data_IF_818460285464
#
_entry.id   IF_818460285464
#
_cell.length_a   1.000
_cell.length_b   1.000
_cell.length_c   1.000
_cell.angle_alpha   90.00
_cell.angle_beta   90.00
_cell.angle_gamma   90.00
#
_symmetry.space_group_name_H-M   'P 1'
#
loop_
_entity.id
_entity.type
_entity.pdbx_description
1 polymer ?
#
# COMPACT_ATOMS: atom_id res chain seq x y z
N UNK A 1 -9.44 36.47 -3.18
CA UNK A 1 -10.17 34.19 -3.87
C UNK A 1 -8.86 33.89 -2.39
N UNK A 2 -9.64 33.26 -1.56
CA UNK A 2 -8.61 32.59 -0.71
C UNK A 2 -7.29 31.60 -1.36
N UNK A 3 -6.39 31.53 -1.20
CA UNK A 3 -5.10 30.96 -2.05
C UNK A 3 -5.49 29.42 -0.95
N UNK A 4 -5.48 28.43 -1.96
CA UNK A 4 -5.62 27.12 -1.27
C UNK A 4 -4.85 26.19 -2.38
N UNK A 5 -4.00 24.80 -2.08
CA UNK A 5 -3.89 24.16 -2.84
C UNK A 5 -4.73 22.89 -3.35
N UNK A 6 -4.99 22.18 -3.97
CA UNK A 6 -5.64 20.98 -4.26
C UNK A 6 -5.18 19.79 -4.49
N UNK A 7 -5.38 19.11 -3.44
CA UNK A 7 -4.79 17.53 -3.40
C UNK A 7 -5.35 16.83 -4.37
N UNK A 8 -4.24 16.19 -5.11
CA UNK A 8 -4.05 15.31 -6.12
C UNK A 8 -3.93 14.01 -6.06
N UNK A 9 -3.07 13.79 -5.13
CA UNK A 9 -2.98 12.17 -4.33
C UNK A 9 -2.47 12.27 -3.06
N UNK A 10 -2.90 11.25 -2.12
CA UNK A 10 -2.60 11.22 -1.17
C UNK A 10 -2.57 9.02 -1.18
N UNK A 11 -1.28 9.09 -0.83
CA UNK A 11 -0.48 7.75 0.26
C UNK A 11 -0.07 8.10 1.57
N UNK A 12 -1.12 6.36 2.02
CA UNK A 12 -1.14 6.40 4.03
C UNK A 12 -1.82 8.06 4.41
N UNK A 13 -1.22 7.86 5.50
CA UNK A 13 -1.95 8.66 6.37
C UNK A 13 -1.79 10.32 6.62
N UNK A 14 -2.24 10.95 6.53
CA UNK A 14 -2.28 12.41 6.82
C UNK A 14 -3.43 13.33 7.05
N UNK A 15 -2.98 14.40 7.58
CA UNK A 15 -3.72 14.94 8.13
C UNK A 15 -3.53 17.04 7.77
N UNK A 16 -4.49 17.60 8.28
CA UNK A 16 -4.16 19.09 8.26
C UNK A 16 -4.05 19.30 9.46
N UNK A 17 -3.20 20.41 10.49
CA UNK A 17 -3.46 20.33 11.59
C UNK A 17 -3.95 21.79 11.22
N UNK A 18 -5.03 22.05 12.00
CA UNK A 18 -5.97 23.14 12.87
C UNK A 18 -5.10 23.89 13.64
N UNK A 19 -5.14 25.65 13.44
CA UNK A 19 -4.51 26.63 14.60
C UNK A 19 -4.84 26.32 16.28
N UNK A 20 -6.25 25.51 16.11
CA UNK A 20 -6.36 24.63 18.04
C UNK A 20 -5.61 23.54 17.77
N UNK A 21 -4.95 22.78 17.47
CA UNK A 21 -3.98 21.64 17.52
C UNK A 21 -4.78 20.81 16.59
N UNK A 22 -6.07 20.25 16.24
CA UNK A 22 -6.84 19.71 15.59
C UNK A 22 -6.41 19.34 14.53
N UNK A 23 -6.35 18.00 14.61
CA UNK A 23 -6.00 17.19 12.90
C UNK A 23 -7.45 16.81 12.18
N UNK A 24 -7.38 17.32 11.23
CA UNK A 24 -8.42 16.57 10.13
C UNK A 24 -7.78 15.81 8.79
N UNK A 25 -8.38 14.88 8.95
CA UNK A 25 -8.06 13.99 7.56
C UNK A 25 -7.99 14.62 5.89
N UNK A 26 -6.78 14.31 5.66
CA UNK A 26 -6.40 14.80 3.99
C UNK A 26 -7.11 13.90 3.04
N UNK A 27 -7.89 13.97 1.91
CA UNK A 27 -8.12 13.35 1.09
C UNK A 27 -7.96 14.12 -0.33
N UNK A 28 -7.76 13.13 -1.44
CA UNK A 28 -8.00 13.47 -2.76
C UNK A 28 -8.96 14.51 -3.10
N UNK A 29 -8.71 15.47 -3.65
CA UNK A 29 -9.44 16.31 -4.14
C UNK A 29 -9.53 17.38 -3.24
N UNK A 30 -9.62 17.49 -1.40
CA UNK A 30 -10.03 18.11 -0.76
C UNK A 30 -8.38 19.66 -1.04
N UNK A 31 -9.08 20.78 -0.74
CA UNK A 31 -8.43 22.03 -0.52
C UNK A 31 -7.24 22.28 0.65
N UNK A 32 -6.88 22.20 0.77
CA UNK A 32 -5.86 22.87 1.34
C UNK A 32 -5.53 24.34 1.94
N UNK A 33 -6.31 24.98 2.78
CA UNK A 33 -5.54 26.59 2.59
C UNK A 33 -4.48 26.98 2.95
N UNK A 34 -4.02 28.14 2.39
CA UNK A 34 -2.52 28.72 2.99
C UNK A 34 -2.39 28.61 4.46
N UNK A 35 -1.63 28.24 5.00
CA UNK A 35 -1.05 28.77 6.36
C UNK A 35 -1.49 27.52 7.19
N UNK A 36 -2.44 26.59 6.33
CA UNK A 36 -2.08 25.39 7.19
C UNK A 36 -0.77 23.80 7.44
N UNK A 37 -0.96 23.74 8.32
CA UNK A 37 0.29 22.46 8.27
C UNK A 37 -0.55 21.12 8.50
N UNK A 38 0.34 20.59 7.27
CA UNK A 38 -0.05 19.08 6.50
C UNK A 38 0.99 18.00 7.53
N UNK A 39 0.65 17.51 8.24
CA UNK A 39 1.27 16.14 8.90
C UNK A 39 0.72 14.74 8.25
N UNK A 40 1.90 14.42 7.89
CA UNK A 40 2.14 12.79 6.98
C UNK A 40 3.37 11.77 7.86
N UNK A 41 2.18 10.67 8.14
CA UNK A 41 2.33 9.78 8.86
C UNK A 41 3.39 9.11 8.45
N UNK A 42 4.25 7.73 9.22
CA UNK A 42 5.49 7.33 8.25
C UNK A 42 4.51 6.18 6.82
N UNK A 43 5.05 6.14 5.82
CA UNK A 43 4.90 5.51 4.93
C UNK A 43 3.90 6.60 4.11
N UNK A 44 3.49 7.44 4.72
CA UNK A 44 2.42 8.58 3.82
C UNK A 44 3.22 9.44 3.00
N UNK A 45 2.80 10.00 1.88
CA UNK A 45 3.22 10.90 0.73
C UNK A 45 1.52 11.69 0.50
N UNK A 46 1.92 13.00 0.69
CA UNK A 46 0.88 13.90 -0.16
C UNK A 46 1.27 14.90 -1.52
N UNK A 47 0.18 14.63 -2.70
CA UNK A 47 0.85 15.62 -3.59
C UNK A 47 0.04 16.61 -3.73
N UNK A 48 0.33 17.81 -3.43
CA UNK A 48 -0.99 18.89 -3.86
C UNK A 48 -0.33 20.20 -4.84
N UNK A 49 -1.14 20.51 -5.53
CA UNK A 49 -1.06 21.37 -6.96
C UNK A 49 -1.66 22.87 -6.10
N UNK A 50 -0.71 23.76 -6.30
CA UNK A 50 -1.49 25.25 -6.40
C UNK A 50 -1.52 25.78 -7.63
N UNK A 51 -2.81 26.66 -7.90
CA UNK A 51 -3.49 27.23 -8.81
C UNK A 51 -2.12 27.98 -9.66
N UNK A 52 -1.45 27.31 -11.33
CA UNK A 52 -0.78 27.48 -12.08
C UNK A 52 0.61 27.59 -11.46
N UNK A 53 1.10 26.92 -10.37
CA UNK A 53 2.12 26.08 -9.71
C UNK A 53 2.78 24.71 -10.57
N UNK A 54 3.44 23.73 -10.15
CA UNK A 54 3.98 22.06 -10.32
C UNK A 54 3.55 21.77 -9.23
N UNK A 55 3.86 20.19 -9.34
CA UNK A 55 2.95 19.57 -8.17
C UNK A 55 3.99 19.79 -7.07
N UNK A 56 3.70 19.66 -6.17
CA UNK A 56 4.76 19.81 -4.59
C UNK A 56 4.48 18.30 -4.12
N UNK A 57 5.44 17.58 -3.74
CA UNK A 57 5.19 16.32 -2.69
C UNK A 57 5.70 16.40 -1.31
N UNK A 58 4.74 16.11 -0.42
CA UNK A 58 5.39 16.22 0.78
C UNK A 58 5.72 14.54 0.72
N UNK A 59 6.73 14.17 1.82
CA UNK A 59 6.75 12.66 1.86
C UNK A 59 6.08 12.51 3.46
N UNK A 60 6.96 11.17 3.53
CA UNK A 60 6.17 10.81 4.76
C UNK A 60 7.32 11.31 6.34
N UNK A 61 6.45 11.33 6.94
CA UNK A 61 6.98 11.84 8.82
C UNK A 61 7.08 13.34 8.84
N UNK A 62 6.48 14.28 8.14
CA UNK A 62 7.16 15.46 7.71
C UNK A 62 5.30 16.32 8.28
N UNK A 63 6.09 17.40 9.00
CA UNK A 63 5.41 18.23 9.61
C UNK A 63 5.33 19.78 9.01
N UNK A 64 5.03 20.24 7.74
CA UNK A 64 4.82 21.45 7.05
C UNK A 64 3.87 22.20 6.60
N UNK A 65 4.38 23.63 7.14
CA UNK A 65 3.71 24.54 6.91
C UNK A 65 3.13 25.50 5.15
N UNK A 66 1.97 24.83 5.29
CA UNK A 66 1.77 25.50 3.59
C UNK A 66 2.13 27.83 3.78
N UNK A 67 3.18 27.74 2.97
CA UNK A 67 3.20 29.18 3.24
C UNK A 67 2.28 29.89 1.93
N UNK A 68 2.09 31.07 2.70
CA UNK A 68 1.02 32.09 1.49
C UNK A 68 1.49 31.82 0.26
N UNK A 69 3.29 31.64 -0.07
CA UNK A 69 3.97 31.72 -1.45
C UNK A 69 3.25 30.26 -2.22
N UNK A 70 3.44 29.02 -1.10
CA UNK A 70 3.15 27.84 -1.78
C UNK A 70 1.91 28.16 -2.44
N UNK A 71 1.01 28.58 -2.90
CA UNK A 71 -0.58 28.83 -3.04
C UNK A 71 -0.69 29.74 -3.85
N UNK A 72 0.08 30.58 -3.84
CA UNK A 72 0.44 31.65 -4.98
C UNK A 72 0.42 31.38 -6.19
N UNK A 73 -0.28 31.79 -7.28
CA UNK A 73 -0.35 31.19 -8.96
C UNK A 73 0.86 32.54 -9.70
N UNK A 74 0.86 33.63 -8.98
CA UNK A 74 1.12 34.88 -9.63
C UNK A 74 1.99 35.59 -8.83
N UNK A 75 3.16 35.19 -8.76
CA UNK A 75 4.19 36.04 -7.88
C UNK A 75 4.71 37.34 -9.39
N UNK A 76 3.92 38.31 -9.48
CA UNK A 76 4.32 39.20 -10.29
C UNK A 76 5.76 39.55 -10.54
N UNK A 77 6.92 39.28 -11.65
CA UNK A 77 7.90 39.33 -10.93
C UNK A 77 8.55 40.90 -10.95
N UNK A 78 7.83 42.03 -11.40
CA UNK A 78 8.47 43.39 -10.65
C UNK A 78 8.29 43.92 -9.59
N UNK A 79 7.06 42.81 -8.68
CA UNK A 79 7.13 42.99 -6.82
C UNK A 79 8.33 42.17 -6.29
N UNK A 80 9.53 41.18 -6.96
CA UNK A 80 10.46 41.11 -6.47
C UNK A 80 11.89 41.64 -7.16
N UNK A 81 11.82 42.68 -8.28
CA UNK A 81 12.47 43.35 -8.22
C UNK A 81 13.34 44.24 -7.20
N UNK A 82 14.52 43.87 -7.12
CA UNK A 82 15.24 44.93 -6.69
C UNK A 82 16.02 45.89 -7.43
N UNK A 83 15.70 47.12 -7.12
CA UNK A 83 16.12 48.17 -7.43
C UNK A 83 17.20 48.13 -8.01
N UNK A 84 17.66 48.29 -8.94
CA UNK A 84 18.94 48.09 -10.04
C UNK A 84 20.06 48.85 -8.83
N UNK A 85 21.20 48.50 -8.79
CA UNK A 85 21.93 49.17 -8.23
C UNK A 85 22.39 50.38 -8.66
N UNK A 86 22.33 51.34 -8.06
CA UNK A 86 23.15 52.54 -8.56
C UNK A 86 24.33 52.97 -9.22
N UNK A 87 25.12 52.12 -8.99
CA UNK A 87 26.72 51.99 -9.03
C UNK A 87 27.14 51.94 -10.37
N UNK A 88 27.57 53.02 -11.50
CA UNK A 88 27.92 53.42 -12.97
C UNK A 88 28.48 51.81 -13.03
N UNK A 89 29.35 51.34 -12.35
CA UNK A 89 30.20 50.23 -12.40
C UNK A 89 29.01 48.77 -12.89
N UNK A 90 28.50 48.63 -12.09
CA UNK A 90 27.50 47.67 -12.55
C UNK A 90 26.47 47.74 -13.43
N UNK A 91 26.06 48.84 -13.67
CA UNK A 91 25.17 49.40 -14.85
C UNK A 91 25.85 49.03 -16.45
N UNK A 92 27.38 49.21 -16.28
CA UNK A 92 28.35 48.91 -17.36
C UNK A 92 28.19 47.11 -17.69
N UNK A 93 28.35 46.59 -16.87
CA UNK A 93 28.51 44.81 -16.54
C UNK A 93 27.45 44.71 -17.26
N UNK A 94 26.01 45.15 -16.62
CA UNK A 94 24.96 44.46 -17.03
C UNK A 94 24.64 45.18 -18.60
N UNK A 95 25.51 46.26 -18.98
CA UNK A 95 25.06 46.42 -20.55
C UNK A 95 26.46 45.93 -21.38
N UNK A 96 27.33 45.43 -20.68
CA UNK A 96 28.07 44.21 -21.53
C UNK A 96 27.09 43.24 -21.38
N UNK A 97 26.90 42.55 -20.44
CA UNK A 97 26.35 41.36 -20.36
C UNK A 97 25.25 41.37 -21.23
N UNK A 98 23.90 42.28 -21.50
CA UNK A 98 22.87 42.44 -22.38
C UNK A 98 23.02 42.30 -23.85
N UNK A 99 24.12 42.80 -24.35
CA UNK A 99 24.81 43.02 -25.41
C UNK A 99 25.93 41.72 -26.09
N UNK A 100 25.44 40.64 -25.22
CA UNK A 100 26.67 39.69 -25.53
C UNK A 100 28.02 39.74 -25.49
N UNK A 101 28.63 40.90 -24.81
CA UNK A 101 30.07 41.48 -25.14
C UNK A 101 30.72 40.75 -23.40
N UNK A 102 31.89 40.11 -23.70
CA UNK A 102 32.44 39.65 -22.05
C UNK A 102 32.85 41.02 -21.47
N UNK A 103 32.06 40.78 -20.18
CA UNK A 103 32.20 41.60 -18.90
C UNK A 103 33.65 42.01 -18.27
N UNK A 104 34.50 41.22 -18.54
CA UNK A 104 36.18 41.15 -18.17
C UNK A 104 36.63 41.78 -19.17
N UNK A 105 36.15 42.04 -20.51
CA UNK A 105 37.20 42.90 -21.32
C UNK A 105 38.01 43.74 -21.18
N UNK A 106 37.57 44.78 -20.43
CA UNK A 106 37.65 46.31 -19.85
C UNK A 106 38.56 45.86 -18.30
N UNK A 107 38.72 44.84 -18.18
CA UNK A 107 39.67 44.78 -16.22
C UNK A 107 41.19 44.82 -17.10
N UNK A 108 41.46 46.37 -16.30
CA UNK A 108 43.24 46.40 -16.41
C UNK A 108 43.63 44.94 -15.78
N UNK A 109 44.87 44.58 -16.85
CA UNK A 109 45.71 43.31 -16.49
C UNK A 109 46.30 43.38 -15.02
N UNK A 110 45.95 42.04 -14.78
CA UNK A 110 46.19 41.62 -13.36
C UNK A 110 47.52 41.90 -13.01
N UNK A 111 48.33 42.48 -11.47
CA UNK A 111 49.13 43.43 -11.18
C UNK A 111 50.25 42.09 -11.22
N UNK A 112 50.14 41.38 -12.01
CA UNK A 112 51.49 40.30 -12.12
C UNK A 112 52.22 40.33 -12.58
N UNK A 113 53.03 41.89 -13.38
CA UNK A 113 53.84 42.35 -14.03
C UNK A 113 54.84 42.00 -13.94
N UNK A 114 55.82 40.79 -14.18
CA UNK A 114 56.93 40.54 -13.99
C UNK A 114 58.14 41.45 -13.96
N UNK A 115 57.94 42.01 -12.95
CA UNK A 115 58.97 43.07 -12.64
C UNK A 115 60.49 42.72 -11.53
N UNK A 116 61.31 42.14 -12.10
CA UNK A 116 62.38 41.16 -11.16
C UNK A 116 63.06 42.49 -10.65
N UNK A 117 62.61 42.03 -9.49
CA UNK A 117 63.21 42.69 -8.53
C UNK A 117 63.66 41.79 -6.93
N UNK A 118 64.59 41.10 -6.95
CA UNK A 118 65.46 40.65 -6.14
C UNK A 118 64.88 40.60 -4.45
N UNK A 119 64.60 39.00 -4.29
CA UNK A 119 64.33 38.08 -2.97
C UNK A 119 63.68 37.22 -2.53
N UNK A 120 63.87 35.84 -2.76
CA UNK A 120 63.52 35.27 -1.71
C UNK A 120 62.60 34.02 -2.33
N UNK A 121 63.53 32.84 -2.10
CA UNK A 121 63.10 31.17 -2.05
C UNK A 121 61.52 31.41 -2.43
N UNK A 122 61.32 30.42 -3.16
CA UNK A 122 60.11 29.53 -3.21
C UNK A 122 59.92 28.20 -2.69
N UNK A 123 59.06 28.06 -2.06
CA UNK A 123 58.39 27.27 -1.26
C UNK A 123 56.93 27.05 -1.14
N UNK A 124 55.77 26.46 -1.23
CA UNK A 124 54.87 25.92 -0.87
C UNK A 124 54.63 25.60 0.18
N UNK A 125 54.05 26.35 1.11
CA UNK A 125 53.70 25.41 2.70
C UNK A 125 52.26 25.16 2.34
N UNK A 126 51.97 23.74 1.65
CA UNK A 126 50.77 23.01 2.06
C UNK A 126 51.46 22.09 3.54
N UNK A 127 50.56 22.43 4.43
CA UNK A 127 50.84 21.28 5.69
C UNK A 127 49.63 19.90 5.31
N UNK A 128 50.68 18.96 4.86
CA UNK A 128 49.57 17.39 5.10
C UNK A 128 48.97 17.00 6.29
N UNK A 129 47.73 17.24 7.04
CA UNK A 129 48.33 16.63 8.13
C UNK A 129 48.00 14.92 8.08
N UNK A 130 48.35 13.86 9.19
CA UNK A 130 48.72 13.15 8.76
C UNK A 130 48.07 11.81 9.95
N UNK A 131 47.37 12.77 10.96
CA UNK A 131 46.87 11.53 11.34
C UNK A 131 45.72 12.32 12.27
N UNK A 132 44.82 12.67 13.12
CA UNK A 132 43.82 13.18 13.83
C UNK A 132 43.47 11.73 14.88
N UNK A 133 43.96 11.80 15.82
CA UNK A 133 43.83 10.69 16.83
C UNK A 133 42.76 11.32 17.75
N UNK A 134 41.61 11.10 18.23
CA UNK A 134 40.86 11.87 19.11
C UNK A 134 40.80 10.58 20.50
N UNK A 135 40.90 11.21 21.42
CA UNK A 135 40.78 10.22 22.87
C UNK A 135 39.49 10.14 23.01
N UNK A 136 38.60 9.85 22.54
CA UNK A 136 37.14 9.62 23.88
C UNK A 136 37.50 9.28 24.99
N UNK A 137 37.22 10.18 26.19
CA UNK A 137 37.10 9.91 27.57
C UNK A 137 35.64 9.80 27.30
N UNK A 138 35.47 8.16 27.73
CA UNK A 138 33.84 8.00 27.98
C UNK A 138 32.89 8.19 28.91
N UNK A 139 31.72 9.00 29.20
CA UNK A 139 31.60 9.84 30.12
C UNK A 139 31.28 8.00 31.01
N UNK A 140 31.63 7.98 32.13
CA UNK A 140 31.41 6.86 33.27
C UNK A 140 30.25 6.55 33.30
N UNK A 141 29.31 5.51 32.40
CA UNK A 141 28.14 5.43 32.39
C UNK A 141 28.42 3.98 33.81
N UNK A 142 28.35 4.39 34.82
CA UNK A 142 28.24 3.93 36.30
C UNK A 142 26.59 3.68 36.16
N UNK A 143 26.19 2.62 35.74
CA UNK A 143 24.70 2.18 35.90
C UNK A 143 24.75 1.89 37.11
N UNK A 144 24.14 1.95 38.17
CA UNK A 144 23.49 1.83 39.31
C UNK A 144 22.91 0.94 39.22
N UNK A 145 23.04 -0.79 39.51
CA UNK A 145 22.63 -1.86 39.81
C UNK A 145 21.27 -1.54 40.16
N UNK A 146 20.15 -1.99 39.68
CA UNK A 146 18.95 -2.15 40.28
C UNK A 146 19.08 -3.14 41.82
N UNK A 147 19.16 -2.38 42.63
CA UNK A 147 19.11 -2.90 44.17
C UNK A 147 17.41 -3.65 44.01
N UNK A 148 17.25 -4.95 43.64
CA UNK A 148 16.30 -5.73 43.60
C UNK A 148 15.50 -5.38 45.30
N UNK A 149 14.67 -4.57 45.83
CA UNK A 149 13.85 -4.67 46.57
C UNK A 149 12.88 -6.16 46.84
N UNK A 150 13.41 -6.92 47.62
CA UNK A 150 12.84 -7.99 47.95
C UNK A 150 11.30 -7.73 48.32
N UNK A 151 10.53 -8.37 48.05
CA UNK A 151 8.93 -7.69 48.11
C UNK A 151 8.90 -8.10 50.14
N UNK A 152 9.12 -6.86 50.76
CA UNK A 152 9.07 -6.28 51.95
C UNK A 152 6.82 -7.51 52.30
N UNK A 153 7.35 -8.45 52.96
CA UNK A 153 6.17 -8.72 52.84
C UNK A 153 5.13 -7.34 53.80
N UNK A 154 3.76 -7.61 53.31
CA UNK A 154 2.61 -6.08 53.18
C UNK A 154 2.50 -6.61 54.54
N UNK A 155 3.22 -5.65 55.87
CA UNK A 155 2.86 -5.47 57.06
C UNK A 155 1.40 -4.14 56.68
N UNK A 156 0.61 -5.38 56.97
CA UNK A 156 -0.64 -4.65 57.02
C UNK A 156 -0.89 -3.86 58.74
N UNK A 157 -0.21 -2.87 58.48
CA UNK A 157 -0.32 -2.14 59.72
C UNK A 157 -1.33 -1.15 59.94
N UNK A 158 -2.36 -0.96 60.37
CA UNK A 158 -3.27 -0.53 60.62
C UNK A 158 -3.87 -0.20 61.94
N UNK A 159 -3.44 0.78 62.33
CA UNK A 159 -4.12 2.00 63.42
C UNK A 159 -3.19 3.13 63.62
N UNK A 160 -3.64 4.12 63.48
CA UNK A 160 -2.49 5.62 63.62
C UNK A 160 -3.08 6.63 62.87
N UNK A 161 -4.27 7.26 62.89
CA UNK A 161 -4.81 8.49 62.40
C UNK A 161 -3.57 9.56 62.70
N UNK A 162 -3.94 10.07 61.30
CA UNK A 162 -2.93 11.29 60.68
C UNK A 162 -3.50 11.99 60.12
N UNK A 163 -3.92 13.35 59.79
CA UNK A 163 -4.96 14.19 58.96
C UNK A 163 -3.44 14.64 58.31
N UNK A 164 -4.01 14.38 56.83
CA UNK A 164 -3.43 14.46 55.61
C UNK A 164 -4.14 14.53 54.21
N UNK A 165 -5.02 15.45 53.92
CA UNK A 165 -5.61 15.62 52.60
C UNK A 165 -4.38 15.08 51.79
N UNK A 166 -4.34 14.11 51.26
CA UNK A 166 -3.30 13.34 50.46
C UNK A 166 -4.55 13.42 49.00
N UNK A 167 -3.61 14.12 48.12
CA UNK A 167 -4.63 13.53 46.66
C UNK A 167 -5.21 12.36 46.45
N UNK A 168 -6.36 12.28 45.68
CA UNK A 168 -6.64 10.90 44.46
C UNK A 168 -5.49 10.98 43.94
N UNK A 169 -3.80 10.14 44.19
CA UNK A 169 -3.20 9.52 43.36
C UNK A 169 -4.00 9.06 42.22
N UNK A 170 -4.01 9.09 41.19
CA UNK A 170 -4.49 8.55 39.84
C UNK A 170 -4.03 7.50 39.90
N UNK A 171 -4.53 6.77 40.69
CA UNK A 171 -4.26 4.81 40.08
C UNK A 171 -3.98 5.01 38.48
N UNK A 172 -3.32 4.45 38.17
CA UNK A 172 -2.63 3.98 36.96
C UNK A 172 -3.90 2.27 36.58
N UNK A 173 -4.65 2.79 35.86
CA UNK A 173 -5.45 1.80 35.57
C UNK A 173 -4.79 0.55 34.60
N UNK A 174 -4.42 -0.41 35.28
CA UNK A 174 -3.32 -1.34 34.41
C UNK A 174 -4.95 -2.23 33.50
N UNK A 175 -4.56 -1.69 32.04
CA UNK A 175 -5.25 -3.04 31.01
C UNK A 175 -5.55 -4.13 31.19
N UNK A 176 -6.29 -5.14 31.64
CA UNK A 176 -5.96 -6.45 32.02
C UNK A 176 -7.22 -7.32 31.44
N UNK A 177 -7.64 -6.24 30.06
CA UNK A 177 -8.96 -7.08 29.09
C UNK A 177 -8.12 -7.47 27.74
N UNK A 178 -8.70 -8.87 27.41
CA UNK A 178 -8.12 -9.65 26.75
C UNK A 178 -8.66 -8.89 25.33
N UNK A 179 -7.77 -9.19 24.11
CA UNK A 179 -8.97 -8.76 22.62
C UNK A 179 -9.31 -10.51 22.17
N UNK A 180 -10.27 -10.06 21.82
CA UNK A 180 -10.94 -11.55 20.69
C UNK A 180 -11.09 -10.78 19.47
N UNK A 181 -10.80 -11.66 18.17
CA UNK A 181 -11.14 -11.61 17.10
C UNK A 181 -12.76 -12.35 16.62
N UNK A 182 -12.98 -11.82 15.62
CA UNK A 182 -13.85 -12.32 14.41
C UNK A 182 -13.48 -12.83 12.74
N UNK A 183 -13.08 -14.02 12.61
CA UNK A 183 -12.87 -13.78 11.45
C UNK A 183 -13.90 -14.33 10.36
N UNK A 184 -14.46 -13.68 9.43
CA UNK A 184 -15.24 -13.87 8.53
C UNK A 184 -14.76 -13.91 6.61
N UNK A 185 -14.87 -14.89 6.37
CA UNK A 185 -14.39 -15.33 4.46
C UNK A 185 -15.86 -14.45 3.60
N UNK A 186 -15.39 -13.72 2.35
CA UNK A 186 -16.36 -12.71 1.91
C UNK A 186 -16.54 -13.51 0.88
N UNK A 187 -17.73 -12.77 0.33
CA UNK A 187 -17.99 -14.27 -1.17
C UNK A 187 -17.04 -13.16 -2.43
N UNK A 188 -16.81 -12.21 -2.29
CA UNK A 188 -16.07 -11.47 -2.80
C UNK A 188 -14.55 -11.57 -2.74
N UNK A 189 -13.68 -12.70 -1.88
CA UNK A 189 -12.55 -13.21 -1.86
C UNK A 189 -11.65 -12.55 -0.91
N UNK A 190 -11.96 -12.20 -0.13
CA UNK A 190 -11.49 -11.14 1.00
C UNK A 190 -12.17 -12.08 2.28
N UNK A 191 -11.20 -11.92 3.26
CA UNK A 191 -10.98 -12.34 4.63
C UNK A 191 -11.34 -10.99 5.36
N UNK A 192 -12.03 -10.69 6.30
CA UNK A 192 -12.22 -9.60 7.48
C UNK A 192 -12.03 -10.02 9.05
N UNK A 193 -11.25 -9.65 9.56
CA UNK A 193 -10.83 -9.64 11.26
C UNK A 193 -11.38 -8.46 11.44
N UNK A 194 -12.67 -8.58 12.61
CA UNK A 194 -12.98 -7.76 13.47
C UNK A 194 -12.38 -8.09 14.96
N UNK A 195 -11.59 -6.88 15.06
CA UNK A 195 -10.97 -7.09 17.05
C UNK A 195 -12.26 -6.51 17.70
N UNK A 196 -11.74 -6.74 19.28
CA UNK A 196 -12.66 -6.01 20.06
C UNK A 196 -12.33 -4.65 20.54
N UNK A 197 -10.81 -4.55 20.19
CA UNK A 197 -9.46 -3.39 20.14
C UNK A 197 -8.73 -3.56 19.27
N UNK A 198 -7.62 -2.66 19.07
CA UNK A 198 -6.83 -2.15 18.32
C UNK A 198 -5.67 -3.82 18.79
N UNK A 199 -5.91 -4.71 17.65
CA UNK A 199 -4.00 -5.55 18.12
C UNK A 199 -3.34 -5.07 17.68
N UNK A 200 -2.18 -5.40 18.40
CA UNK A 200 -0.77 -4.69 18.64
C UNK A 200 0.35 -6.24 17.96
N UNK A 201 0.92 -5.71 17.15
CA UNK A 201 1.88 -6.76 15.97
C UNK A 201 1.02 -7.84 15.42
N UNK A 202 -0.16 -7.89 15.14
CA UNK A 202 -1.28 -8.62 14.34
C UNK A 202 -0.40 -8.71 12.56
N UNK A 203 0.27 -9.62 12.25
CA UNK A 203 0.37 -9.65 10.74
C UNK A 203 0.32 -11.08 9.93
N UNK A 204 0.76 -11.71 8.66
CA UNK A 204 0.01 -13.03 8.23
C UNK A 204 0.88 -14.07 8.67
N UNK A 205 1.69 -14.04 9.66
CA UNK A 205 2.28 -15.52 10.40
C UNK A 205 1.23 -15.76 11.41
N UNK A 206 0.29 -14.56 11.65
CA UNK A 206 -0.82 -14.80 12.87
C UNK A 206 -1.95 -15.44 12.52
N UNK A 207 -1.77 -16.05 11.18
CA UNK A 207 -3.24 -16.41 10.66
C UNK A 207 -2.63 -17.95 9.86
N UNK A 208 -3.54 -18.82 10.01
CA UNK A 208 -3.39 -20.19 9.64
C UNK A 208 -4.47 -20.27 8.40
N UNK A 209 -4.28 -20.81 7.46
CA UNK A 209 -5.22 -21.20 6.42
C UNK A 209 -5.12 -22.65 6.01
N UNK A 210 -6.11 -23.15 5.75
CA UNK A 210 -5.97 -24.69 5.46
C UNK A 210 -5.90 -25.11 3.45
N UNK A 211 -5.60 -26.58 3.41
CA UNK A 211 -5.38 -26.87 2.01
C UNK A 211 -4.85 -25.92 0.95
N UNK A 212 -3.92 -25.74 1.32
CA UNK A 212 -2.81 -24.60 0.18
C UNK A 212 -2.98 -23.27 -0.05
N UNK A 213 -4.62 -22.65 0.44
CA UNK A 213 -4.65 -21.20 0.25
C UNK A 213 -3.98 -20.71 1.18
N UNK A 214 -3.99 -19.19 0.84
CA UNK A 214 -3.12 -18.43 1.49
C UNK A 214 -3.60 -17.00 1.90
N UNK A 215 -3.36 -15.88 2.53
CA UNK A 215 -4.20 -14.76 2.90
C UNK A 215 -2.77 -13.63 1.86
N UNK A 216 -3.18 -12.58 1.39
CA UNK A 216 -2.24 -11.64 0.81
C UNK A 216 -2.83 -10.12 1.45
N UNK A 217 -1.73 -9.00 1.44
CA UNK A 217 -2.56 -7.85 1.26
C UNK A 217 -2.69 -7.80 2.67
N UNK A 218 -2.85 -8.49 3.52
CA UNK A 218 -3.12 -7.78 5.11
C UNK A 218 -2.84 -6.38 5.30
N UNK A 219 -3.90 -5.86 5.76
CA UNK A 219 -3.81 -4.55 5.80
C UNK A 219 -5.08 -4.12 7.07
N UNK A 220 -4.79 -3.09 7.73
CA UNK A 220 -5.98 -2.28 8.91
C UNK A 220 -6.83 -1.53 7.66
N UNK A 221 -8.12 -1.59 8.54
CA UNK A 221 -8.91 -0.46 7.75
C UNK A 221 -8.70 0.41 7.66
N UNK A 222 -8.79 1.50 6.71
CA UNK A 222 -8.32 2.50 6.82
C UNK A 222 -9.10 4.06 7.79
N UNK A 223 -10.73 3.99 8.19
CA UNK A 223 -11.39 4.05 8.62
C UNK A 223 -11.82 3.44 9.84
N UNK A 224 -11.45 2.19 10.39
CA UNK A 224 -11.24 1.57 11.70
C UNK A 224 -10.07 0.64 11.77
N UNK A 225 -9.72 0.88 12.86
CA UNK A 225 -8.28 0.55 13.69
C UNK A 225 -8.36 -1.17 13.92
N UNK A 226 -9.89 -1.34 14.63
CA UNK A 226 -9.95 -2.57 14.93
C UNK A 226 -10.37 -3.30 13.68
N UNK A 227 -10.33 -3.40 12.67
CA UNK A 227 -10.79 -3.95 11.58
C UNK A 227 -9.58 -3.92 10.63
N UNK A 228 -9.27 -5.51 10.16
CA UNK A 228 -8.05 -5.48 9.15
C UNK A 228 -8.86 -6.17 7.89
N UNK A 229 -7.85 -6.17 6.77
CA UNK A 229 -8.42 -7.07 5.39
C UNK A 229 -7.71 -7.65 4.83
N UNK A 230 -7.51 -8.81 4.59
CA UNK A 230 -6.76 -9.34 3.60
C UNK A 230 -7.68 -10.19 2.41
N UNK A 231 -6.73 -10.86 1.65
CA UNK A 231 -7.31 -10.95 -0.12
C UNK A 231 -7.05 -12.45 0.18
N UNK A 232 -8.05 -13.38 -0.04
CA UNK A 232 -7.92 -14.74 -0.05
C UNK A 232 -7.59 -15.72 -1.03
N UNK A 233 -6.36 -16.34 -1.46
CA UNK A 233 -5.75 -16.49 -2.29
C UNK A 233 -6.17 -18.21 -2.30
N UNK A 234 -6.55 -18.71 -3.03
CA UNK A 234 -7.58 -20.38 -3.63
C UNK A 234 -6.48 -20.97 -4.29
N UNK A 235 -6.28 -22.40 -3.77
CA UNK A 235 -5.29 -22.85 -4.98
C UNK A 235 -5.88 -23.73 -5.93
N UNK A 236 -5.31 -23.59 -7.16
CA UNK A 236 -5.54 -24.36 -8.34
C UNK A 236 -6.06 -25.71 -8.66
N UNK A 237 -7.34 -25.40 -9.39
CA UNK A 237 -7.85 -26.76 -9.46
C UNK A 237 -8.44 -27.48 -8.31
N UNK A 238 -8.97 -27.28 -7.31
CA UNK A 238 -9.20 -27.43 -5.92
C UNK A 238 -10.76 -27.34 -5.56
N UNK A 239 -11.39 -28.54 -5.44
CA UNK A 239 -12.83 -28.91 -4.79
C UNK A 239 -12.75 -29.14 -3.36
N UNK A 240 -13.59 -28.11 -2.16
CA UNK A 240 -13.14 -28.14 -1.09
C UNK A 240 -13.47 -27.24 -0.30
N UNK A 241 -13.75 -27.50 1.39
CA UNK A 241 -13.17 -26.32 2.30
C UNK A 241 -11.62 -25.74 2.18
N UNK A 242 -11.91 -24.63 2.55
CA UNK A 242 -11.22 -23.67 2.82
C UNK A 242 -11.29 -23.20 4.59
N UNK A 243 -10.49 -23.09 5.51
CA UNK A 243 -10.52 -22.70 6.84
C UNK A 243 -9.60 -21.49 6.62
N UNK A 244 -9.79 -20.47 7.22
CA UNK A 244 -9.12 -19.12 7.88
C UNK A 244 -9.23 -18.92 9.44
N UNK A 245 -8.26 -19.35 9.93
CA UNK A 245 -8.25 -19.38 11.49
C UNK A 245 -7.01 -18.73 11.83
N UNK A 246 -7.09 -17.96 12.88
CA UNK A 246 -6.40 -17.20 13.93
C UNK A 246 -6.05 -17.67 15.37
N UNK A 247 -5.03 -18.41 15.49
CA UNK A 247 -4.94 -18.97 17.11
C UNK A 247 -5.16 -18.29 17.91
N UNK A 248 -5.20 -19.15 19.23
CA UNK A 248 -5.18 -18.20 20.47
C UNK A 248 -3.96 -17.84 20.76
N UNK A 249 -4.09 -16.50 21.11
CA UNK A 249 -2.37 -16.08 21.64
C UNK A 249 -1.37 -15.83 20.71
N UNK A 250 -1.70 -15.30 19.41
CA UNK A 250 -1.20 -14.88 18.34
C UNK A 250 -0.83 -13.96 18.55
N UNK A 251 -1.76 -13.31 18.45
CA UNK A 251 -1.89 -11.35 19.03
C UNK A 251 -2.34 -10.68 19.85
N UNK A 252 -1.49 -9.62 20.72
CA UNK A 252 -1.96 -9.12 21.71
C UNK A 252 -2.50 -7.61 21.39
N UNK A 253 -3.06 -7.48 22.53
CA UNK A 253 -3.21 -5.52 22.77
C UNK A 253 -1.86 -4.74 22.65
N UNK A 254 -1.87 -3.73 23.05
CA UNK A 254 -0.94 -2.80 23.19
C UNK A 254 -0.56 -2.74 24.99
N UNK A 255 -1.30 -3.37 26.10
CA UNK A 255 -1.18 -3.61 26.99
C UNK A 255 -0.34 -5.13 27.34
N UNK A 256 -0.15 -5.67 25.99
CA UNK A 256 0.56 -7.28 25.97
C UNK A 256 -0.60 -8.28 26.85
N UNK A 257 -1.81 -8.15 27.06
CA UNK A 257 -2.51 -8.95 27.00
C UNK A 257 -3.27 -10.23 25.75
N UNK A 258 -2.67 -11.35 26.11
CA UNK A 258 -2.91 -12.28 24.72
C UNK A 258 -4.56 -12.23 24.55
N UNK A 259 -4.11 -11.95 22.83
CA UNK A 259 -5.89 -12.34 22.51
C UNK A 259 -6.13 -13.88 22.12
N UNK A 260 -7.74 -13.66 22.07
CA UNK A 260 -8.55 -15.04 21.75
C UNK A 260 -9.10 -15.48 19.93
N UNK A 261 -8.92 -16.59 19.87
CA UNK A 261 -8.55 -16.69 18.51
C UNK A 261 -9.72 -17.26 17.73
N UNK A 262 -10.63 -16.81 16.61
CA UNK A 262 -11.37 -17.32 16.00
C UNK A 262 -10.85 -17.93 14.01
N UNK A 263 -12.66 -18.86 13.58
CA UNK A 263 -11.52 -19.47 12.60
C UNK A 263 -13.00 -19.40 11.69
N UNK A 264 -13.05 -19.20 10.29
CA UNK A 264 -14.23 -19.24 9.60
C UNK A 264 -13.85 -20.03 8.44
N UNK A 265 -14.77 -21.09 7.99
CA UNK A 265 -14.56 -22.18 6.66
C UNK A 265 -15.56 -21.71 5.14
N UNK A 266 -15.08 -21.69 4.43
CA UNK A 266 -16.06 -22.08 2.96
C UNK A 266 -15.50 -22.82 2.66
N UNK A 267 -16.62 -23.13 1.37
CA UNK A 267 -16.44 -24.28 0.29
C UNK A 267 -16.39 -23.31 -0.83
N UNK A 268 -15.17 -24.02 -1.58
CA UNK A 268 -14.40 -23.55 -2.91
C UNK A 268 -14.77 -24.48 -3.64
N UNK A 269 -14.50 -23.64 -5.19
CA UNK A 269 -14.44 -24.84 -6.45
C UNK A 269 -13.91 -24.15 -7.14
N UNK A 270 -12.45 -24.51 -7.82
CA UNK A 270 -11.24 -23.77 -8.55
C UNK A 270 -11.17 -24.41 -9.63
N UNK A 271 -11.82 -25.78 -9.76
CA UNK A 271 -11.49 -27.26 -10.98
C UNK A 271 -12.03 -26.46 -12.16
N UNK A 272 -11.51 -26.46 -12.93
CA UNK A 272 -12.03 -26.16 -14.32
C UNK A 272 -12.79 -27.46 -15.11
N UNK A 273 -13.86 -27.27 -15.82
CA UNK A 273 -14.89 -28.23 -16.11
C UNK A 273 -13.90 -28.60 -17.36
N UNK A 274 -14.44 -29.84 -17.70
CA UNK A 274 -13.55 -30.79 -18.62
C UNK A 274 -15.05 -31.92 -19.89
N UNK A 275 -14.58 -31.58 -20.96
CA UNK A 275 -15.29 -32.37 -21.59
C UNK A 275 -14.30 -32.81 -22.98
N UNK A 276 -15.47 -34.26 -23.46
CA UNK A 276 -14.78 -34.71 -24.66
C UNK A 276 -15.57 -34.54 -25.29
N UNK A 277 -15.14 -34.84 -26.84
CA UNK A 277 -16.51 -34.91 -28.36
C UNK A 277 -15.48 -35.85 -29.13
N UNK A 278 -16.97 -36.56 -29.41
CA UNK A 278 -16.61 -37.76 -30.08
C UNK A 278 -17.59 -37.70 -31.04
N UNK A 279 -17.43 -37.49 -32.52
CA UNK A 279 -18.40 -37.80 -33.99
C UNK A 279 -18.75 -39.41 -34.16
N UNK A 280 -19.81 -39.73 -33.43
CA UNK A 280 -20.19 -40.85 -33.93
C UNK A 280 -21.10 -41.34 -35.13
N UNK A 281 -20.32 -42.92 -35.49
CA UNK A 281 -20.77 -43.77 -36.55
C UNK A 281 -20.39 -43.57 -37.94
N UNK A 282 -18.70 -43.59 -38.06
CA UNK A 282 -18.20 -43.23 -39.37
C UNK A 282 -17.77 -44.67 -39.72
N UNK A 283 -18.28 -45.35 -39.55
CA UNK A 283 -17.68 -46.72 -39.90
C UNK A 283 -16.33 -47.23 -39.45
N UNK A 284 -16.23 -48.14 -39.90
CA UNK A 284 -14.75 -48.69 -39.63
C UNK A 284 -13.35 -48.39 -41.00
N UNK A 285 -13.56 -47.25 -41.35
CA UNK A 285 -12.92 -46.44 -41.99
C UNK A 285 -12.92 -44.90 -41.47
N UNK A 286 -13.17 -44.52 -40.66
CA UNK A 286 -13.59 -42.92 -39.85
C UNK A 286 -13.83 -41.69 -40.88
N UNK A 287 -14.58 -42.38 -42.28
CA UNK A 287 -14.87 -41.81 -42.94
C UNK A 287 -16.70 -41.51 -43.38
N UNK A 288 -17.02 -40.58 -43.10
CA UNK A 288 -18.45 -40.27 -43.23
C UNK A 288 -18.84 -40.50 -44.78
N UNK A 289 -19.62 -41.24 -45.46
CA UNK A 289 -20.53 -41.08 -46.40
C UNK A 289 -21.77 -40.73 -46.43
N UNK A 290 -22.24 -40.81 -47.76
CA UNK A 290 -24.13 -40.67 -47.65
C UNK A 290 -24.61 -41.35 -47.19
N UNK A 291 -24.72 -42.41 -46.45
CA UNK A 291 -25.64 -43.03 -46.12
C UNK A 291 -25.77 -43.25 -44.47
N UNK A 292 -24.23 -42.83 -44.11
CA UNK A 292 -23.99 -42.44 -42.22
C UNK A 292 -24.15 -41.22 -41.92
N UNK A 293 -24.36 -40.11 -43.08
CA UNK A 293 -24.54 -38.61 -42.80
C UNK A 293 -26.30 -38.96 -42.58
N UNK A 294 -27.09 -40.20 -43.41
CA UNK A 294 -28.67 -40.03 -43.30
C UNK A 294 -28.97 -38.45 -44.52
N UNK A 295 -30.26 -38.37 -44.42
CA UNK A 295 -30.85 -37.66 -45.51
C UNK A 295 -31.13 -36.25 -44.59
N UNK A 296 -30.93 -36.04 -43.72
CA UNK A 296 -30.60 -35.08 -42.70
C UNK A 296 -29.74 -33.65 -42.52
N UNK A 297 -28.31 -34.85 -43.49
CA UNK A 297 -27.09 -33.75 -43.41
C UNK A 297 -26.42 -33.92 -41.98
N UNK A 298 -26.80 -34.70 -41.05
CA UNK A 298 -25.93 -34.39 -39.68
C UNK A 298 -25.95 -35.60 -39.10
N UNK A 299 -24.76 -35.30 -38.55
CA UNK A 299 -23.72 -36.89 -37.58
C UNK A 299 -24.20 -36.27 -36.41
N UNK A 300 -23.79 -37.29 -35.22
CA UNK A 300 -24.18 -37.17 -34.31
C UNK A 300 -22.71 -36.71 -34.18
N UNK A 301 -22.70 -35.78 -32.64
CA UNK A 301 -21.57 -35.51 -31.94
C UNK A 301 -22.00 -36.24 -30.20
N UNK A 302 -21.17 -37.06 -29.56
CA UNK A 302 -21.57 -37.03 -28.46
C UNK A 302 -20.42 -36.87 -27.22
N UNK A 303 -20.92 -35.75 -26.94
CA UNK A 303 -20.29 -35.07 -25.79
C UNK A 303 -19.75 -35.35 -24.63
N UNK A 304 -19.18 -36.22 -24.04
CA UNK A 304 -18.84 -36.56 -22.35
C UNK A 304 -18.53 -35.66 -21.73
N UNK A 305 -19.15 -35.40 -20.41
CA UNK A 305 -19.02 -34.81 -18.92
C UNK A 305 -17.94 -35.10 -18.72
N UNK A 306 -16.69 -34.38 -18.28
CA UNK A 306 -15.87 -34.73 -17.15
C UNK A 306 -16.35 -34.78 -16.07
N UNK A 307 -15.41 -35.33 -15.02
CA UNK A 307 -15.91 -35.33 -13.35
C UNK A 307 -16.23 -34.07 -12.72
N UNK A 308 -15.61 -32.95 -13.13
CA UNK A 308 -15.31 -31.50 -12.84
C UNK A 308 -16.73 -30.73 -13.65
N UNK A 309 -17.56 -31.27 -14.15
CA UNK A 309 -18.75 -30.66 -14.77
C UNK A 309 -19.84 -30.84 -13.71
N UNK A 310 -20.57 -29.74 -13.22
CA UNK A 310 -21.15 -29.73 -12.11
C UNK A 310 -22.35 -29.14 -13.40
N UNK A 311 -23.48 -29.13 -12.71
CA UNK A 311 -24.91 -28.44 -12.53
C UNK A 311 -24.78 -26.49 -12.13
N UNK A 312 -25.68 -26.28 -13.04
CA UNK A 312 -24.72 -24.86 -13.29
C UNK A 312 -23.59 -24.44 -14.34
N UNK A 313 -22.84 -25.20 -14.80
CA UNK A 313 -22.15 -24.90 -15.79
C UNK A 313 -23.16 -24.95 -16.85
N UNK A 314 -22.18 -23.97 -17.41
CA UNK A 314 -22.48 -23.49 -19.69
C UNK A 314 -22.22 -24.31 -20.07
N UNK A 315 -22.48 -25.01 -21.05
CA UNK A 315 -22.11 -26.29 -22.16
C UNK A 315 -22.39 -25.27 -23.57
N UNK A 316 -21.44 -24.64 -24.30
CA UNK A 316 -21.54 -24.53 -25.38
C UNK A 316 -20.81 -25.53 -26.78
N UNK A 317 -21.70 -25.66 -27.50
CA UNK A 317 -21.36 -26.64 -28.79
C UNK A 317 -21.14 -25.87 -30.19
N UNK A 318 -20.08 -25.93 -30.65
CA UNK A 318 -20.01 -24.77 -31.90
C UNK A 318 -19.27 -25.80 -33.15
N UNK A 319 -20.05 -25.88 -34.43
CA UNK A 319 -19.45 -26.30 -35.63
C UNK A 319 -18.57 -25.22 -36.37
N UNK A 320 -17.96 -26.22 -37.28
CA UNK A 320 -17.14 -24.81 -38.12
C UNK A 320 -18.12 -24.78 -39.11
N UNK A 321 -18.35 -23.37 -39.18
CA UNK A 321 -18.79 -23.40 -40.49
C UNK A 321 -20.32 -22.70 -40.31
N UNK A 322 -20.53 -22.83 -38.85
CA UNK A 322 -21.83 -22.69 -38.45
C UNK A 322 -22.08 -21.46 -36.95
N UNK A 323 -22.69 -20.46 -37.70
CA UNK A 323 -22.27 -18.98 -36.78
C UNK A 323 -23.43 -19.00 -35.26
N UNK A 324 -24.30 -20.05 -35.64
CA UNK A 324 -25.02 -20.46 -34.16
C UNK A 324 -24.54 -21.58 -33.09
N UNK A 325 -24.39 -21.17 -32.14
CA UNK A 325 -24.27 -22.61 -31.61
C UNK A 325 -25.14 -23.66 -31.84
N UNK A 326 -24.57 -25.15 -31.75
CA UNK A 326 -25.44 -26.31 -32.21
C UNK A 326 -26.23 -26.62 -30.53
N UNK A 327 -25.53 -26.22 -29.61
CA UNK A 327 -25.95 -26.14 -27.78
C UNK A 327 -25.64 -25.36 -27.09
N UNK A 328 -26.15 -24.34 -25.93
CA UNK A 328 -26.13 -23.39 -25.67
C UNK A 328 -27.05 -23.23 -24.33
N UNK A 329 -26.23 -24.07 -23.46
CA UNK A 329 -27.39 -23.89 -22.36
C UNK A 329 -26.65 -24.14 -20.81
N UNK A 330 -27.40 -23.83 -19.55
CA UNK A 330 -26.60 -24.55 -18.75
C UNK A 330 -27.10 -25.76 -18.51
N UNK A 331 -26.24 -26.54 -17.56
CA UNK A 331 -26.24 -27.99 -17.53
C UNK A 331 -27.12 -28.07 -16.23
N UNK A 332 -28.08 -28.86 -15.96
CA UNK A 332 -29.00 -29.27 -14.86
C UNK A 332 -28.42 -31.07 -13.87
N UNK A 333 -29.05 -31.04 -13.27
CA UNK A 333 -28.56 -32.22 -12.40
C UNK A 333 -28.72 -33.91 -12.89
N UNK A 334 -29.69 -33.49 -14.00
CA UNK A 334 -30.09 -34.61 -14.65
C UNK A 334 -29.11 -34.87 -16.27
N UNK A 335 -28.67 -33.86 -17.27
CA UNK A 335 -27.03 -33.67 -17.41
C UNK A 335 -26.08 -34.52 -16.78
N UNK A 336 -25.91 -33.81 -16.26
CA UNK A 336 -24.65 -34.55 -15.38
C UNK A 336 -24.94 -36.06 -14.61
N UNK A 337 -26.11 -36.54 -14.33
CA UNK A 337 -26.56 -37.50 -14.03
C UNK A 337 -26.22 -38.34 -15.24
N UNK A 338 -26.49 -37.97 -16.17
CA UNK A 338 -26.43 -38.46 -17.58
C UNK A 338 -25.10 -38.59 -18.34
N UNK A 339 -24.22 -38.27 -17.34
CA UNK A 339 -22.91 -37.85 -17.86
C UNK A 339 -22.70 -37.01 -19.65
N UNK A 340 -23.39 -37.40 -20.41
CA UNK A 340 -23.00 -37.69 -21.42
C UNK A 340 -24.56 -36.82 -22.51
N UNK A 341 -24.08 -35.81 -23.51
CA UNK A 341 -24.80 -35.17 -24.48
C UNK A 341 -24.46 -35.37 -25.87
N UNK A 342 -26.06 -35.50 -26.55
CA UNK A 342 -25.86 -36.32 -28.04
C UNK A 342 -26.24 -34.74 -28.85
N UNK A 343 -25.63 -34.11 -29.64
CA UNK A 343 -25.51 -32.79 -30.27
C UNK A 343 -25.45 -33.17 -31.71
N UNK A 344 -26.49 -32.86 -32.96
CA UNK A 344 -26.39 -33.01 -34.34
C UNK A 344 -25.37 -31.86 -34.87
N UNK A 345 -24.14 -32.84 -35.26
CA UNK A 345 -23.50 -31.53 -36.24
C UNK A 345 -24.02 -31.75 -37.80
N UNK A 346 -24.29 -30.46 -38.51
CA UNK A 346 -24.38 -30.64 -39.68
C UNK A 346 -23.14 -30.98 -40.91
N UNK A 347 -23.14 -31.58 -41.62
CA UNK A 347 -21.94 -31.63 -42.60
C UNK A 347 -22.02 -30.75 -43.49
N UNK A 348 -20.91 -29.78 -44.25
CA UNK A 348 -20.44 -28.77 -44.87
C UNK A 348 -20.85 -29.45 -46.13
N UNK A 349 -21.95 -28.99 -47.52
CA UNK A 349 -21.40 -29.63 -48.63
C UNK A 349 -20.69 -28.83 -49.19
N UNK A 350 -19.55 -29.31 -49.75
CA UNK A 350 -18.90 -28.77 -50.99
C UNK A 350 -18.84 -28.47 -52.05
#
# INVERSE_FOLDING_TARGET
MANAALVTQVTGQAWVRGTDGTLSPIHQGMQIPADADVVTATGASVQLQANGSGPLTIGEGRDVQLGAEVAQANVDPATAAAAAPADPDVANILAALNDGADPFADLEATAAVLTAGAGGDGGSSFTRLSSVIETTNPLGLEYPRPTYTRPEEVRLGGTGSDTGSDEAGTGVALDTTAPTVVVTINDDGTVTFQFSEVPFGFDEEDVEVTNGAQIENLRPDPTDPTKWVADLILPDNYDGDITVKVPDGSYTDEAGNPGSGDEDTTAVDTEAPSVTVELQNAGTDNVYNAEEIGDDGKVDALVVLGATVKAGDTLVVTADGVTAPLFDRVLTDADIAAGQITVQVPVGSE
#
